data_IF_882261226896
#
_entry.id   IF_882261226896
#
_cell.length_a   1.000
_cell.length_b   1.000
_cell.length_c   1.000
_cell.angle_alpha   90.00
_cell.angle_beta   90.00
_cell.angle_gamma   90.00
#
_symmetry.space_group_name_H-M   'P 1'
#
loop_
_entity.id
_entity.type
_entity.pdbx_description
1 polymer ?
#
# COMPACT_ATOMS: atom_id res chain seq x y z
N UNK A 1 -31.43 -12.22 23.97
CA UNK A 1 -32.15 -11.63 23.13
C UNK A 1 -32.31 -10.32 22.86
N UNK A 2 -31.94 -9.43 22.34
CA UNK A 2 -32.36 -9.60 20.75
C UNK A 2 -31.21 -8.96 20.13
N UNK A 3 -30.58 -9.21 18.87
CA UNK A 3 -29.81 -8.38 18.35
C UNK A 3 -30.19 -7.68 16.96
N UNK A 4 -30.13 -6.32 17.19
CA UNK A 4 -30.81 -5.33 15.84
C UNK A 4 -29.68 -5.23 14.88
N UNK A 5 -30.42 -6.20 13.67
CA UNK A 5 -29.50 -5.37 12.35
C UNK A 5 -29.99 -4.20 11.30
N UNK A 6 -29.10 -3.84 11.58
CA UNK A 6 -28.91 -2.41 10.22
C UNK A 6 -28.20 -3.46 9.02
N UNK A 7 -28.86 -2.75 8.04
CA UNK A 7 -28.09 -3.43 6.78
C UNK A 7 -26.93 -2.45 6.13
N UNK A 8 -26.31 -2.71 5.24
CA UNK A 8 -25.30 -1.98 4.10
C UNK A 8 -26.15 -2.27 2.93
N UNK A 9 -25.78 -1.50 2.38
CA UNK A 9 -25.97 -1.18 0.68
C UNK A 9 -25.12 -0.44 -0.24
N UNK A 10 -24.62 -1.43 -0.37
CA UNK A 10 -23.30 -0.83 -1.41
C UNK A 10 -23.94 -1.19 -2.82
N UNK A 11 -24.04 0.17 -3.72
CA UNK A 11 -24.77 0.13 -5.14
C UNK A 11 -23.38 0.15 -6.10
N UNK A 12 -23.26 -0.77 -7.28
CA UNK A 12 -22.22 -1.20 -7.59
C UNK A 12 -22.66 -0.14 -9.25
N UNK A 13 -21.67 0.59 -9.51
CA UNK A 13 -21.68 0.92 -11.01
C UNK A 13 -20.68 1.05 -11.25
N UNK A 14 -20.80 0.36 -13.04
CA UNK A 14 -19.85 0.44 -14.00
C UNK A 14 -20.47 0.93 -15.67
N UNK A 15 -19.98 1.47 -15.82
CA UNK A 15 -19.50 2.26 -17.21
C UNK A 15 -18.38 3.33 -17.04
N UNK A 16 -17.50 3.22 -18.71
CA UNK A 16 -17.81 2.40 -20.22
C UNK A 16 -16.22 2.96 -20.79
N UNK A 17 -16.47 2.55 -21.83
CA UNK A 17 -15.16 2.32 -22.71
C UNK A 17 -15.21 3.81 -23.98
N UNK A 18 -13.80 4.10 -24.10
CA UNK A 18 -13.58 5.00 -25.13
C UNK A 18 -12.64 5.97 -25.28
N UNK A 19 -11.63 6.43 -25.98
CA UNK A 19 -11.31 6.43 -27.17
C UNK A 19 -10.77 6.96 -27.97
N UNK A 20 -9.42 6.43 -29.11
CA UNK A 20 -8.83 7.07 -29.16
C UNK A 20 -9.14 8.34 -30.55
N UNK A 21 -8.27 9.32 -30.28
CA UNK A 21 -7.30 10.37 -31.33
C UNK A 21 -5.80 10.75 -31.88
N UNK A 22 -5.86 11.13 -32.55
CA UNK A 22 -4.02 11.99 -32.97
C UNK A 22 -4.11 13.35 -33.48
N UNK A 23 -3.28 13.79 -32.88
CA UNK A 23 -2.19 14.97 -33.41
C UNK A 23 -2.82 16.31 -34.62
N UNK A 24 -2.50 17.06 -34.56
CA UNK A 24 -2.17 17.83 -35.21
C UNK A 24 -1.94 19.71 -34.72
N UNK A 25 -1.43 20.56 -35.30
CA UNK A 25 0.16 21.08 -35.88
C UNK A 25 -0.20 22.16 -36.42
N UNK A 26 1.25 23.10 -37.37
CA UNK A 26 1.57 24.29 -37.58
C UNK A 26 1.66 24.82 -36.47
N UNK A 27 2.68 26.28 -36.65
CA UNK A 27 3.62 26.56 -37.78
C UNK A 27 4.09 27.80 -37.42
N UNK A 28 5.40 29.32 -37.63
CA UNK A 28 5.72 28.74 -38.69
C UNK A 28 7.30 29.37 -38.49
N UNK A 29 8.48 29.77 -39.33
CA UNK A 29 9.55 30.08 -39.22
C UNK A 29 9.55 31.76 -39.60
N UNK A 30 10.69 32.58 -40.37
CA UNK A 30 11.89 32.44 -40.33
C UNK A 30 13.18 33.84 -39.95
N UNK A 31 14.10 33.77 -40.80
CA UNK A 31 14.82 34.68 -41.34
C UNK A 31 15.57 35.82 -40.17
N UNK A 32 17.19 36.16 -40.20
CA UNK A 32 18.06 35.40 -41.27
C UNK A 32 19.23 36.42 -41.08
N UNK A 33 20.71 36.35 -41.37
CA UNK A 33 21.89 37.71 -41.63
C UNK A 33 22.82 36.17 -40.67
N UNK A 34 23.72 35.94 -41.04
CA UNK A 34 25.20 36.97 -41.96
C UNK A 34 26.10 37.54 -41.38
N UNK A 35 27.09 36.48 -41.13
CA UNK A 35 28.49 37.07 -42.06
C UNK A 35 29.94 36.22 -41.83
N UNK A 36 30.08 35.46 -42.92
CA UNK A 36 31.22 35.57 -43.31
C UNK A 36 32.46 34.93 -43.11
N UNK A 37 33.45 34.46 -42.90
CA UNK A 37 34.63 33.80 -42.91
C UNK A 37 35.90 34.71 -42.95
N UNK A 38 36.78 35.28 -43.14
CA UNK A 38 37.88 35.51 -42.99
C UNK A 38 38.96 34.64 -42.46
N UNK A 39 39.67 33.50 -43.67
CA UNK A 39 40.66 32.75 -43.43
C UNK A 39 41.96 33.02 -43.66
N UNK A 40 42.70 34.60 -42.83
CA UNK A 40 43.93 34.95 -43.01
C UNK A 40 44.91 35.90 -41.70
N UNK A 41 44.94 35.14 -40.78
CA UNK A 41 46.07 34.91 -39.85
C UNK A 41 46.40 33.49 -39.03
N UNK A 42 47.80 33.23 -39.54
CA UNK A 42 48.71 32.16 -38.14
C UNK A 42 49.04 33.68 -37.29
N UNK A 43 48.95 33.21 -35.94
CA UNK A 43 50.10 32.56 -35.56
C UNK A 43 49.87 31.68 -34.00
N UNK A 44 50.74 30.80 -33.63
CA UNK A 44 50.89 30.29 -32.55
C UNK A 44 50.57 30.22 -31.23
N UNK A 45 49.86 29.61 -30.73
CA UNK A 45 50.50 28.44 -29.55
C UNK A 45 51.85 28.74 -28.86
N UNK A 46 50.25 29.92 -27.13
CA UNK A 46 50.63 28.82 -25.87
C UNK A 46 49.46 28.90 -25.34
N UNK A 47 48.81 28.48 -25.12
CA UNK A 47 47.17 28.73 -24.53
C UNK A 47 47.53 28.03 -22.76
N UNK A 48 47.14 29.71 -22.16
CA UNK A 48 46.50 29.62 -20.82
C UNK A 48 46.88 29.23 -19.70
N UNK A 49 47.35 29.87 -18.60
CA UNK A 49 48.10 29.55 -17.45
C UNK A 49 47.44 28.66 -16.82
N UNK A 50 47.59 26.60 -16.79
CA UNK A 50 46.41 26.01 -16.44
C UNK A 50 46.49 26.08 -15.46
N UNK A 51 44.80 26.83 -14.79
CA UNK A 51 44.13 27.65 -13.32
C UNK A 51 44.28 25.77 -12.45
N UNK A 52 44.61 26.15 -11.19
CA UNK A 52 44.28 24.40 -10.64
C UNK A 52 43.32 24.18 -10.86
N UNK A 53 43.31 22.94 -10.98
CA UNK A 53 42.02 21.69 -10.80
C UNK A 53 41.13 21.65 -9.18
N UNK A 54 40.81 22.41 -8.79
CA UNK A 54 39.79 22.86 -7.53
C UNK A 54 39.08 23.23 -8.00
N UNK A 55 38.25 23.58 -9.50
CA UNK A 55 37.15 23.45 -9.03
C UNK A 55 36.67 22.25 -10.34
N UNK A 56 37.50 21.19 -9.83
CA UNK A 56 36.45 19.71 -9.95
C UNK A 56 35.22 20.10 -8.36
N UNK A 57 34.55 20.78 -9.04
CA UNK A 57 33.34 20.80 -7.79
C UNK A 57 32.34 19.51 -8.59
N UNK A 58 32.99 18.88 -7.62
CA UNK A 58 32.17 17.60 -6.91
C UNK A 58 30.85 18.72 -6.26
N UNK A 59 30.25 18.66 -7.23
CA UNK A 59 28.34 18.03 -6.65
C UNK A 59 29.20 16.98 -6.03
N UNK A 60 29.50 16.87 -4.63
CA UNK A 60 28.94 16.00 -3.90
C UNK A 60 26.99 15.25 -3.91
N UNK A 61 26.82 14.58 -4.85
CA UNK A 61 25.41 14.44 -5.06
C UNK A 61 25.17 13.83 -3.91
N UNK A 62 24.11 15.14 -3.67
CA UNK A 62 23.34 15.21 -1.85
C UNK A 62 22.21 13.42 -1.79
N UNK A 63 23.13 12.76 -1.56
CA UNK A 63 22.73 11.63 -2.11
C UNK A 63 21.58 11.32 -0.99
N UNK A 64 20.11 11.78 -1.52
CA UNK A 64 18.81 11.69 -1.13
C UNK A 64 18.45 10.37 -1.09
N UNK A 65 18.29 10.05 0.07
CA UNK A 65 18.41 8.55 0.72
C UNK A 65 16.77 8.13 0.09
N UNK A 66 16.93 7.91 -1.01
CA UNK A 66 15.68 7.58 -1.66
C UNK A 66 14.94 6.19 -1.20
N UNK A 67 14.06 6.80 0.18
CA UNK A 67 13.80 4.85 0.43
C UNK A 67 12.79 4.45 -0.42
N UNK A 68 12.27 2.95 -0.48
CA UNK A 68 12.32 2.42 -1.27
C UNK A 68 10.53 2.36 -1.27
N UNK A 69 9.56 2.56 -0.25
CA UNK A 69 8.49 3.27 -0.21
C UNK A 69 8.39 4.70 0.61
N UNK A 70 7.39 4.89 0.39
CA UNK A 70 6.69 5.92 1.37
C UNK A 70 6.24 5.70 3.03
N UNK A 71 7.36 5.76 3.53
CA UNK A 71 6.59 5.01 5.11
C UNK A 71 6.12 6.05 5.79
N UNK A 72 6.09 7.47 5.56
CA UNK A 72 5.07 8.24 6.48
C UNK A 72 3.78 8.39 6.21
N UNK A 73 3.27 7.66 4.71
CA UNK A 73 2.22 7.48 4.19
C UNK A 73 1.67 6.14 4.52
N UNK A 74 2.12 5.02 4.41
CA UNK A 74 2.06 3.68 4.98
C UNK A 74 1.75 3.94 6.60
N UNK A 75 2.52 4.60 7.15
CA UNK A 75 1.98 5.30 8.92
C UNK A 75 0.65 5.54 8.90
N UNK A 76 0.49 6.37 8.22
CA UNK A 76 -0.80 7.04 8.14
C UNK A 76 -1.64 6.30 8.11
N UNK A 77 -1.78 5.58 7.16
CA UNK A 77 -2.49 4.35 6.28
C UNK A 77 -2.54 3.02 7.37
N UNK A 78 -1.60 2.93 8.21
CA UNK A 78 -1.71 2.02 9.66
C UNK A 78 -2.27 2.03 10.77
N UNK A 79 -1.95 3.41 10.77
CA UNK A 79 -2.98 4.36 12.14
C UNK A 79 -3.89 4.61 12.12
N UNK A 80 -4.66 5.01 10.57
CA UNK A 80 -6.05 4.95 10.29
C UNK A 80 -7.07 3.73 9.87
N UNK A 81 -6.30 2.70 9.64
CA UNK A 81 -6.62 1.30 9.45
C UNK A 81 -6.69 0.56 11.12
N UNK A 82 -5.61 0.12 11.77
CA UNK A 82 -5.57 -0.78 12.96
C UNK A 82 -5.66 -0.35 14.12
N UNK A 83 -5.25 1.37 14.09
CA UNK A 83 -6.08 2.05 15.57
C UNK A 83 -7.64 1.95 15.21
N UNK A 84 -8.58 1.94 14.44
CA UNK A 84 -9.93 1.82 14.28
C UNK A 84 -10.94 0.97 15.22
N UNK A 85 -10.85 1.48 16.00
CA UNK A 85 -11.50 0.49 17.39
C UNK A 85 -12.54 0.10 17.03
N UNK A 86 -13.86 0.58 15.87
CA UNK A 86 -15.07 0.17 15.56
C UNK A 86 -14.96 -1.28 14.63
N UNK A 87 -13.45 -1.37 13.81
CA UNK A 87 -12.88 -2.47 13.08
C UNK A 87 -12.27 -3.27 13.59
N UNK A 88 -11.22 -3.06 14.69
CA UNK A 88 -10.58 -3.73 15.47
C UNK A 88 -11.07 -3.33 17.02
N UNK A 89 -12.60 -4.01 18.13
CA UNK A 89 -12.68 -4.03 19.53
C UNK A 89 -11.29 -3.72 20.36
N UNK A 90 -10.37 -4.64 20.22
CA UNK A 90 -9.63 -5.19 20.87
C UNK A 90 -7.67 -4.30 20.59
N UNK A 91 -8.01 -3.61 19.78
CA UNK A 91 -6.62 -2.54 19.23
C UNK A 91 -6.17 -1.59 20.68
N UNK A 92 -5.52 -0.98 20.49
CA UNK A 92 -4.77 0.30 21.07
C UNK A 92 -3.79 0.81 20.24
N UNK A 93 -2.96 0.41 19.99
CA UNK A 93 -1.89 0.97 19.02
C UNK A 93 -1.46 -0.21 18.21
N UNK A 94 -1.21 0.36 16.95
CA UNK A 94 0.25 -0.50 15.81
C UNK A 94 0.66 0.20 15.80
N UNK A 95 1.90 -0.78 15.54
CA UNK A 95 3.41 0.25 15.23
C UNK A 95 4.57 -0.79 14.23
N UNK A 96 5.42 -0.33 13.46
CA UNK A 96 6.14 -1.13 12.30
C UNK A 96 6.90 -0.04 12.96
N UNK A 97 8.69 -0.64 11.70
CA UNK A 97 9.88 -0.88 11.93
C UNK A 97 10.07 -1.16 11.21
N UNK A 98 11.25 -0.49 9.59
CA UNK A 98 11.58 -0.74 9.03
C UNK A 98 13.03 -0.65 8.67
N UNK A 99 13.99 -1.74 8.05
CA UNK A 99 15.30 -1.44 7.85
C UNK A 99 16.03 -1.70 6.18
N UNK A 100 15.98 -1.16 5.80
CA UNK A 100 16.16 -1.30 4.07
C UNK A 100 17.60 -1.68 3.78
N UNK A 101 18.39 -1.81 4.77
CA UNK A 101 19.87 -1.86 4.35
C UNK A 101 20.06 -3.62 4.81
N UNK A 102 18.91 -3.93 6.29
CA UNK A 102 18.95 -5.51 6.46
C UNK A 102 17.78 -6.06 5.71
N UNK A 103 16.82 -5.29 4.97
CA UNK A 103 15.42 -6.02 4.48
C UNK A 103 14.54 -6.47 4.87
N UNK A 104 14.31 -6.16 6.21
CA UNK A 104 13.92 -6.12 7.56
C UNK A 104 12.86 -5.21 7.78
N UNK A 105 11.31 -5.99 8.44
CA UNK A 105 10.47 -4.82 8.47
C UNK A 105 9.94 -5.48 10.00
N UNK A 106 9.53 -5.27 11.21
CA UNK A 106 9.05 -5.32 12.39
C UNK A 106 7.89 -5.09 12.37
N UNK A 107 6.67 -5.48 12.24
CA UNK A 107 5.03 -5.34 12.51
C UNK A 107 4.55 -5.10 14.21
N UNK A 108 4.20 -4.66 15.02
CA UNK A 108 3.87 -4.98 16.43
C UNK A 108 2.18 -4.48 16.45
N UNK A 109 1.39 -5.05 17.12
CA UNK A 109 0.15 -4.85 17.52
C UNK A 109 0.26 -4.55 19.15
N UNK A 110 -0.21 -3.86 19.69
CA UNK A 110 -0.64 -3.51 21.16
C UNK A 110 -2.00 -3.88 20.99
N UNK A 111 -2.48 -4.75 21.80
CA UNK A 111 -4.09 -5.51 21.74
C UNK A 111 -4.75 -4.82 23.46
N UNK A 112 -5.55 -5.11 23.71
CA UNK A 112 -6.02 -5.58 25.06
C UNK A 112 -5.65 -6.40 26.00
N UNK A 113 -5.63 -6.22 27.13
CA UNK A 113 -5.29 -7.94 27.78
C UNK A 113 -5.95 -8.94 28.31
N UNK A 114 -7.41 -8.58 27.50
CA UNK A 114 -8.42 -9.53 27.63
C UNK A 114 -8.30 -10.32 26.46
N UNK A 115 -7.66 -9.94 25.68
CA UNK A 115 -7.39 -10.53 23.92
C UNK A 115 -6.71 -11.97 24.36
N UNK A 116 -7.34 -13.24 23.45
CA UNK A 116 -7.07 -14.24 23.80
C UNK A 116 -5.87 -14.91 22.57
N UNK A 117 -4.91 -16.10 22.78
CA UNK A 117 -4.25 -16.34 21.93
C UNK A 117 -4.34 -16.18 20.49
N UNK A 118 -5.36 -16.39 20.71
CA UNK A 118 -7.06 -16.92 19.25
C UNK A 118 -7.04 -15.77 18.54
N UNK A 119 -7.95 -14.77 19.11
CA UNK A 119 -7.91 -13.52 18.37
C UNK A 119 -6.72 -12.38 18.18
N UNK A 120 -5.12 -13.22 18.35
CA UNK A 120 -3.91 -12.65 18.62
C UNK A 120 -3.45 -13.32 17.31
N UNK A 121 -3.76 -14.52 17.14
CA UNK A 121 -3.27 -14.73 15.75
C UNK A 121 -4.35 -14.45 14.64
N UNK A 122 -5.63 -14.12 15.05
CA UNK A 122 -6.02 -13.48 13.82
C UNK A 122 -5.99 -12.01 13.37
N UNK A 123 -5.17 -11.49 14.43
CA UNK A 123 -4.88 -10.05 14.27
C UNK A 123 -3.34 -10.11 13.57
N UNK A 124 -2.60 -11.01 14.15
CA UNK A 124 -1.46 -11.22 13.40
C UNK A 124 -1.18 -11.40 11.90
N UNK A 125 -1.98 -12.48 11.39
CA UNK A 125 -2.75 -12.47 10.35
C UNK A 125 -3.17 -11.38 9.40
N UNK A 126 -3.99 -10.44 10.02
CA UNK A 126 -4.75 -9.16 9.47
C UNK A 126 -3.84 -8.49 9.16
N UNK A 127 -2.54 -8.26 10.32
CA UNK A 127 -1.94 -6.97 10.20
C UNK A 127 -0.89 -7.12 9.04
N UNK A 128 -0.02 -8.49 8.93
CA UNK A 128 0.90 -8.99 8.03
C UNK A 128 0.26 -8.77 6.39
N UNK A 129 -1.34 -9.36 6.51
CA UNK A 129 -2.12 -9.01 4.95
C UNK A 129 -2.07 -7.63 4.43
N UNK A 130 -2.59 -7.33 5.52
CA UNK A 130 -3.02 -5.35 5.22
C UNK A 130 -1.66 -4.37 4.93
N UNK A 131 -0.62 -4.93 6.03
CA UNK A 131 0.84 -4.43 5.89
C UNK A 131 1.24 -4.03 4.40
N UNK A 132 0.76 -5.85 3.81
CA UNK A 132 1.43 -5.84 2.69
C UNK A 132 0.95 -4.86 1.83
N UNK A 133 -0.63 -5.28 1.91
CA UNK A 133 -1.73 -3.85 0.82
C UNK A 133 -1.75 -2.42 0.76
N UNK A 134 -1.23 -1.81 1.84
CA UNK A 134 -0.69 -0.70 1.93
C UNK A 134 0.64 -0.16 1.30
N UNK A 135 1.82 -1.04 1.60
CA UNK A 135 2.87 -1.34 0.70
C UNK A 135 2.76 -1.38 -0.49
N UNK A 136 2.10 -2.32 -1.35
CA UNK A 136 1.81 -2.40 -2.70
C UNK A 136 0.44 -1.44 -3.75
N UNK A 137 0.21 -0.95 -2.58
CA UNK A 137 -1.07 0.37 -3.09
C UNK A 137 0.22 1.20 -3.42
N UNK A 138 1.32 1.49 -3.61
CA UNK A 138 2.36 2.48 -3.84
C UNK A 138 3.29 1.67 -4.60
N UNK A 139 3.94 0.51 -5.39
CA UNK A 139 4.37 0.20 -6.00
C UNK A 139 3.42 -1.35 -7.06
N UNK A 140 3.43 -0.95 -8.26
CA UNK A 140 3.01 -2.12 -9.06
C UNK A 140 4.07 -3.45 -8.87
N UNK A 141 4.76 -3.68 -8.72
CA UNK A 141 5.91 -5.21 -8.81
C UNK A 141 5.61 -5.48 -7.33
N UNK A 142 4.69 -5.29 -6.35
CA UNK A 142 4.41 -6.32 -5.42
C UNK A 142 2.81 -7.02 -5.61
N UNK A 143 2.54 -7.93 -5.73
CA UNK A 143 0.96 -8.08 -5.03
C UNK A 143 0.32 -8.14 -4.28
N UNK A 144 -1.13 -7.85 -3.85
CA UNK A 144 -1.74 -8.02 -2.79
C UNK A 144 -2.00 -9.17 -1.94
N UNK A 145 -2.25 -9.01 -0.64
CA UNK A 145 -2.81 -10.82 -0.28
C UNK A 145 -3.93 -10.81 -0.79
N UNK A 146 -4.31 -11.90 0.00
CA UNK A 146 -5.42 -13.17 -0.81
C UNK A 146 -6.14 -14.03 0.27
N UNK A 147 -6.89 -15.17 0.05
CA UNK A 147 -7.41 -16.00 0.85
C UNK A 147 -6.21 -16.47 1.39
N UNK A 148 -5.17 -17.20 0.46
CA UNK A 148 -4.10 -18.15 0.72
C UNK A 148 -2.62 -17.37 0.63
N UNK A 149 -2.44 -16.17 0.11
CA UNK A 149 -1.21 -15.63 0.38
C UNK A 149 -1.38 -14.26 1.46
N UNK A 150 -0.30 -13.86 1.51
CA UNK A 150 0.25 -12.96 2.35
C UNK A 150 0.93 -11.93 1.57
N UNK A 151 0.69 -11.75 0.52
CA UNK A 151 1.57 -11.14 -0.69
C UNK A 151 2.92 -11.10 -0.77
N UNK A 152 3.79 -10.25 -1.88
CA UNK A 152 4.49 -10.42 -2.16
C UNK A 152 6.06 -9.58 -1.67
N UNK A 153 5.46 -8.59 -0.66
CA UNK A 153 6.24 -7.81 -0.07
C UNK A 153 7.73 -9.20 1.07
N UNK A 154 6.77 -9.84 1.36
CA UNK A 154 7.42 -10.69 2.29
C UNK A 154 8.50 -11.62 1.34
N UNK A 155 8.38 -12.05 -0.04
CA UNK A 155 9.40 -12.16 -0.42
C UNK A 155 11.17 -11.51 -0.89
N UNK A 156 10.66 -10.09 -0.42
CA UNK A 156 11.71 -8.99 -0.34
C UNK A 156 12.12 -8.96 1.16
N UNK A 157 11.67 -8.71 1.83
CA UNK A 157 11.73 -8.12 2.76
C UNK A 157 11.30 -9.39 4.37
N UNK A 158 12.52 -9.81 5.17
CA UNK A 158 12.15 -10.45 6.22
C UNK A 158 11.30 -9.74 6.96
N UNK A 159 10.49 -11.12 8.11
CA UNK A 159 9.08 -10.20 8.28
C UNK A 159 9.54 -10.50 10.26
N UNK A 160 9.30 -9.70 11.27
CA UNK A 160 9.03 -10.02 12.69
C UNK A 160 7.79 -9.32 13.11
N UNK A 161 7.13 -10.49 13.30
CA UNK A 161 5.50 -10.03 13.73
C UNK A 161 4.91 -10.33 15.14
N UNK A 162 5.02 -9.62 15.51
CA UNK A 162 4.41 -9.39 17.06
C UNK A 162 3.18 -8.75 17.70
N UNK A 163 2.32 -9.77 18.59
CA UNK A 163 1.04 -8.82 19.06
C UNK A 163 1.58 -9.38 20.48
N UNK A 164 1.41 -7.94 20.74
CA UNK A 164 1.31 -7.84 22.64
C UNK A 164 0.46 -7.69 23.38
N UNK A 165 0.22 -7.78 24.76
CA UNK A 165 -1.03 -7.19 25.69
C UNK A 165 -0.74 -5.49 25.68
N UNK A 166 -1.16 -4.86 26.57
CA UNK A 166 -0.91 -3.58 26.62
C UNK A 166 0.30 -3.86 28.70
N UNK A 167 -0.36 -4.88 28.79
CA UNK A 167 0.57 -5.69 30.32
C UNK A 167 2.19 -6.00 29.50
N UNK A 168 2.37 -5.95 28.14
CA UNK A 168 3.47 -6.24 28.01
C UNK A 168 3.54 -7.85 27.37
N UNK A 169 3.02 -8.70 27.76
CA UNK A 169 2.76 -9.64 27.70
C UNK A 169 2.69 -10.24 25.51
N UNK A 170 3.60 -10.76 25.40
CA UNK A 170 3.71 -11.24 24.00
C UNK A 170 2.37 -12.76 24.20
N UNK A 171 1.55 -12.09 23.09
CA UNK A 171 0.50 -13.23 22.15
C UNK A 171 1.00 -14.11 21.42
N UNK A 172 1.38 -13.25 20.52
CA UNK A 172 2.50 -13.82 19.30
C UNK A 172 4.18 -13.13 19.02
N UNK A 173 4.62 -13.65 19.02
CA UNK A 173 5.96 -13.45 18.43
C UNK A 173 7.16 -14.40 17.42
N UNK A 174 6.68 -13.93 16.02
CA UNK A 174 7.17 -15.14 15.44
C UNK A 174 8.39 -14.06 14.29
N UNK A 175 8.92 -15.09 13.41
CA UNK A 175 10.06 -14.19 12.86
C UNK A 175 10.25 -15.45 11.18
N UNK A 176 10.13 -14.58 10.27
CA UNK A 176 10.80 -15.07 8.74
C UNK A 176 11.50 -14.23 8.38
N UNK A 177 12.32 -15.07 7.42
CA UNK A 177 13.08 -14.86 6.12
C UNK A 177 12.47 -14.21 5.24
N UNK A 178 12.89 -13.25 4.20
CA UNK A 178 12.56 -13.18 3.09
C UNK A 178 12.04 -14.19 2.31
N UNK A 179 11.40 -14.55 1.48
CA UNK A 179 10.86 -15.75 1.01
C UNK A 179 10.61 -16.86 1.69
N UNK A 180 11.03 -16.79 2.78
CA UNK A 180 10.46 -17.71 3.80
C UNK A 180 8.60 -18.07 3.77
N UNK A 181 8.17 -19.12 3.98
CA UNK A 181 6.56 -19.47 4.01
C UNK A 181 6.35 -19.29 5.77
N UNK A 182 5.73 -18.17 5.69
CA UNK A 182 4.54 -17.47 6.77
C UNK A 182 3.86 -18.97 7.05
N UNK A 183 3.78 -19.26 8.17
CA UNK A 183 2.98 -20.26 8.75
C UNK A 183 1.88 -19.79 9.50
N UNK A 184 1.78 -18.45 9.98
CA UNK A 184 0.29 -17.34 10.24
C UNK A 184 -0.85 -18.19 9.52
N UNK A 185 -1.42 -18.66 10.80
CA UNK A 185 -2.87 -18.94 10.00
C UNK A 185 -3.40 -18.61 11.71
N UNK A 186 -5.63 -18.20 10.65
CA UNK A 186 -6.13 -17.69 11.26
C UNK A 186 -6.53 -18.93 11.73
N UNK A 187 -7.45 -19.03 12.44
CA UNK A 187 -8.57 -20.31 12.78
C UNK A 187 -9.86 -19.66 12.08
N UNK A 188 -9.83 -20.19 11.16
CA UNK A 188 -10.73 -19.76 9.76
C UNK A 188 -11.75 -20.10 10.12
N UNK A 189 -12.62 -19.13 11.55
CA UNK A 189 -14.09 -19.44 11.50
C UNK A 189 -14.75 -18.66 10.47
N UNK A 190 -15.05 -19.99 9.37
CA UNK A 190 -15.90 -19.42 8.06
C UNK A 190 -17.05 -18.98 8.33
N UNK A 191 -17.42 -17.65 8.25
CA UNK A 191 -18.63 -17.62 7.87
C UNK A 191 -19.48 -18.48 6.65
N UNK A 192 -19.77 -19.52 6.84
CA UNK A 192 -21.06 -20.32 6.12
C UNK A 192 -21.95 -18.92 6.38
N UNK A 193 -22.13 -18.10 5.44
CA UNK A 193 -23.17 -17.90 5.04
C UNK A 193 -24.76 -18.72 5.52
N UNK A 194 -25.43 -18.09 6.11
CA UNK A 194 -26.16 -19.53 6.21
C UNK A 194 -26.96 -19.83 4.99
N UNK A 195 -26.73 -21.05 4.79
CA UNK A 195 -27.84 -21.76 3.46
C UNK A 195 -29.24 -21.87 3.59
N UNK A 196 -29.99 -21.53 2.51
CA UNK A 196 -31.08 -21.93 2.09
C UNK A 196 -32.49 -21.97 3.58
N UNK A 197 -33.34 -20.74 3.15
CA UNK A 197 -34.18 -20.22 3.74
C UNK A 197 -35.21 -20.21 2.35
N UNK A 198 -35.42 -21.43 2.32
CA UNK A 198 -36.66 -21.87 0.89
C UNK A 198 -38.22 -21.17 1.07
N UNK A 199 -38.67 -21.16 0.32
CA UNK A 199 -40.15 -20.50 -0.07
C UNK A 199 -41.01 -20.37 1.03
N UNK A 200 -41.79 -19.26 1.63
CA UNK A 200 -43.32 -19.17 1.67
C UNK A 200 -43.50 -18.02 1.33
N UNK A 201 -44.21 -17.82 0.08
CA UNK A 201 -44.58 -16.13 -0.18
C UNK A 201 -46.06 -16.35 0.28
N UNK A 202 -46.19 -14.94 1.05
CA UNK A 202 -47.72 -15.08 2.23
C UNK A 202 -48.39 -13.76 0.89
N UNK A 203 -49.16 -14.89 0.81
CA UNK A 203 -50.65 -13.99 -0.70
C UNK A 203 -51.12 -12.98 0.56
N UNK A 204 -50.89 -12.14 0.45
CA UNK A 204 -51.79 -10.32 0.59
C UNK A 204 -52.38 -9.95 -0.50
N UNK A 205 -53.76 -9.83 -0.14
CA UNK A 205 -54.85 -9.22 -0.45
C UNK A 205 -54.22 -7.77 -0.63
N UNK A 206 -54.81 -7.16 -1.88
CA UNK A 206 -54.53 -5.01 -1.85
C UNK A 206 -55.64 -5.27 -3.13
N UNK A 207 -56.92 -4.18 -1.86
CA UNK A 207 -57.93 -3.84 -2.60
C UNK A 207 -57.45 -2.47 -3.09
N UNK A 208 -57.58 -2.35 -4.37
CA UNK A 208 -57.78 -0.70 -5.27
C UNK A 208 -58.58 -0.30 -6.40
N UNK A 209 -60.01 0.40 -6.57
CA UNK A 209 -60.44 1.01 -7.51
C UNK A 209 -60.92 0.51 -8.41
N UNK A 210 -62.29 0.17 -8.37
CA UNK A 210 -63.13 0.88 -8.68
C UNK A 210 -63.15 1.28 -10.07
N UNK A 211 -64.34 1.22 -11.00
CA UNK A 211 -65.33 2.23 -11.85
C UNK A 211 -66.41 2.08 -12.06
N UNK A 212 -67.36 2.70 -11.59
CA UNK A 212 -68.92 3.21 -12.65
C UNK A 212 -69.35 2.59 -13.57
#
# INVERSE_FOLDING_TARGET
>A
MKLLKRMAVLSLVVLALGGCTKSSISTDAPVSGSEEVDPAKMETDDDDETLPRDQNFLVEDETVETTMYDWEQAQSECDGLFNDTSAFPQSVKMEFTYDESALNIGLTWTVKNDTTNDDAMEYAVTMVKQFNDIIAAQSMDLENSSADSFGTLWNQFSLDVKVVTEGGKALVDKSYKAGEKIDLKSNETAAEGPEDVADDSPKKLDETKASK
#
